data_IF_296487415762
#
_entry.id   IF_296487415762
#
_cell.length_a   1.000
_cell.length_b   1.000
_cell.length_c   1.000
_cell.angle_alpha   90.00
_cell.angle_beta   90.00
_cell.angle_gamma   90.00
#
_symmetry.space_group_name_H-M   'P 1'
#
loop_
_entity.id
_entity.type
_entity.pdbx_description
1 polymer ?
#
# COMPACT_ATOMS: atom_id res chain seq x y z
N UNK A 1 22.88 -1.93 5.95
CA UNK A 1 22.01 -1.02 6.86
C UNK A 1 20.29 -1.27 6.45
N UNK A 2 19.74 -1.59 7.16
CA UNK A 2 18.48 -1.62 7.08
C UNK A 2 17.66 -0.49 7.40
N UNK A 3 16.33 0.16 6.89
CA UNK A 3 15.55 0.65 7.21
C UNK A 3 14.26 0.71 7.03
N UNK A 4 13.77 0.97 7.99
CA UNK A 4 12.32 0.57 8.61
C UNK A 4 11.18 1.60 8.17
N UNK A 5 10.32 2.06 8.18
CA UNK A 5 8.98 2.91 7.27
C UNK A 5 7.54 2.28 8.10
N UNK A 6 7.64 3.66 8.84
CA UNK A 6 5.59 3.42 9.44
C UNK A 6 4.81 4.29 9.26
N UNK A 7 4.41 3.77 8.20
CA UNK A 7 2.81 5.20 7.76
C UNK A 7 1.60 5.23 8.99
N UNK A 8 1.70 6.25 9.77
CA UNK A 8 0.28 6.21 10.73
C UNK A 8 -1.36 5.45 10.14
N UNK A 9 -1.34 6.09 8.59
CA UNK A 9 -2.57 6.46 7.88
C UNK A 9 -2.83 4.78 7.80
N UNK A 10 -2.45 3.50 8.01
CA UNK A 10 -2.90 2.56 8.28
C UNK A 10 -3.69 1.70 9.52
N UNK A 11 -3.07 2.84 10.75
CA UNK A 11 -3.39 2.23 11.94
C UNK A 11 -5.05 2.62 11.74
N UNK A 12 -5.97 1.52 11.83
CA UNK A 12 -7.23 1.67 12.17
C UNK A 12 -7.92 2.48 12.87
N UNK A 13 -8.83 3.05 12.49
CA UNK A 13 -9.48 4.14 12.89
C UNK A 13 -10.13 2.87 14.25
N UNK A 14 -9.97 3.07 15.23
CA UNK A 14 -10.33 2.63 16.57
C UNK A 14 -12.17 3.49 16.66
N UNK A 15 -13.09 2.40 16.28
CA UNK A 15 -14.49 2.81 16.57
C UNK A 15 -14.35 3.03 18.07
N UNK A 16 -14.82 4.09 18.61
CA UNK A 16 -14.71 4.88 19.60
C UNK A 16 -15.64 5.70 19.70
N UNK A 17 -16.91 5.51 19.86
CA UNK A 17 -17.67 6.80 20.81
C UNK A 17 -17.28 8.13 21.51
N UNK A 18 -17.56 9.14 21.28
CA UNK A 18 -17.40 10.41 21.78
C UNK A 18 -16.10 10.31 23.37
N UNK A 19 -15.07 10.65 22.86
CA UNK A 19 -14.40 11.06 23.92
C UNK A 19 -13.44 11.55 23.56
N UNK A 20 -13.24 12.63 23.78
CA UNK A 20 -11.83 13.79 23.47
C UNK A 20 -10.86 13.22 22.86
N UNK A 21 -10.41 13.59 21.87
CA UNK A 21 -9.10 13.14 20.70
C UNK A 21 -8.22 13.38 21.28
N UNK A 22 -7.20 12.91 22.68
CA UNK A 22 -6.19 13.19 22.93
C UNK A 22 -5.24 12.91 22.00
N UNK A 23 -4.98 13.86 21.28
CA UNK A 23 -3.95 13.97 20.33
C UNK A 23 -2.26 13.62 21.14
N UNK A 24 -1.70 12.14 20.87
CA UNK A 24 -0.14 11.72 21.75
C UNK A 24 0.52 12.93 20.98
N UNK A 25 1.52 13.75 21.85
CA UNK A 25 2.39 14.65 20.83
C UNK A 25 3.87 13.88 20.57
N UNK A 26 3.64 13.36 19.78
CA UNK A 26 4.72 12.12 19.67
C UNK A 26 5.32 12.88 18.07
N UNK A 27 6.10 12.45 17.36
CA UNK A 27 6.34 12.48 15.99
C UNK A 27 5.45 11.73 15.04
N UNK A 28 5.04 12.12 13.84
CA UNK A 28 3.91 11.45 12.86
C UNK A 28 4.53 10.00 12.38
N UNK A 29 6.09 10.65 12.22
CA UNK A 29 6.77 9.12 11.48
C UNK A 29 7.65 9.51 12.25
N UNK A 30 8.46 8.12 12.07
CA UNK A 30 10.05 8.01 12.82
C UNK A 30 10.83 7.13 11.62
N UNK A 31 11.81 7.05 11.49
CA UNK A 31 13.12 6.50 10.81
C UNK A 31 14.46 6.31 11.41
N UNK A 32 14.15 4.72 11.36
CA UNK A 32 15.22 3.98 12.34
C UNK A 32 16.70 3.43 11.64
N UNK A 33 17.73 3.51 12.02
CA UNK A 33 18.85 3.00 11.61
C UNK A 33 19.72 1.78 12.08
N UNK A 34 20.26 0.94 11.84
CA UNK A 34 20.76 -0.19 12.00
C UNK A 34 19.95 -0.86 12.27
N UNK A 35 18.76 -0.56 13.32
CA UNK A 35 17.98 -2.22 13.60
C UNK A 35 16.05 -1.47 13.24
N UNK A 36 15.55 -3.17 13.51
CA UNK A 36 14.44 -2.84 13.16
C UNK A 36 13.97 -2.64 14.54
N UNK A 37 12.56 -1.24 15.03
CA UNK A 37 11.87 -0.92 16.00
C UNK A 37 10.98 -2.25 16.54
N UNK A 38 11.50 -2.79 17.46
CA UNK A 38 10.48 -3.93 18.09
C UNK A 38 8.96 -3.54 18.43
N UNK A 39 9.18 -2.45 18.84
CA UNK A 39 7.64 -1.59 19.32
C UNK A 39 6.87 -1.39 17.64
N UNK A 40 5.68 -1.59 17.50
CA UNK A 40 4.84 -0.97 16.90
C UNK A 40 4.78 -1.03 15.61
N UNK A 41 5.30 -2.85 15.32
CA UNK A 41 4.84 -3.45 14.37
C UNK A 41 4.32 -4.11 13.98
N UNK A 42 3.21 -4.34 13.33
CA UNK A 42 2.12 -5.24 13.20
C UNK A 42 2.59 -6.68 12.39
N UNK A 43 2.53 -7.71 12.74
CA UNK A 43 3.11 -8.74 12.11
C UNK A 43 2.24 -9.43 10.98
N UNK A 44 2.67 -10.12 10.19
CA UNK A 44 3.91 -10.41 9.86
C UNK A 44 4.49 -9.76 8.89
N UNK A 45 6.18 -9.45 9.02
CA UNK A 45 7.02 -9.19 8.21
C UNK A 45 7.00 -8.81 6.87
N UNK A 46 7.27 -9.07 5.91
CA UNK A 46 7.43 -9.64 4.60
C UNK A 46 8.69 -9.03 3.96
N UNK A 47 9.61 -10.00 4.18
CA UNK A 47 10.65 -9.48 3.11
C UNK A 47 10.78 -10.41 1.81
N UNK A 48 11.90 -8.87 1.38
CA UNK A 48 11.81 -8.89 -0.25
C UNK A 48 13.33 -9.73 -0.66
N UNK A 49 13.85 -10.73 -1.73
CA UNK A 49 15.32 -10.78 -1.67
C UNK A 49 15.96 -9.42 -3.25
N UNK A 50 17.09 -9.42 -2.10
CA UNK A 50 17.71 -8.20 -2.76
C UNK A 50 18.07 -8.23 -4.02
N UNK A 51 17.77 -6.88 -5.05
CA UNK A 51 18.44 -7.18 -6.52
C UNK A 51 19.21 -6.14 -6.25
N UNK A 52 20.27 -6.53 -6.96
CA UNK A 52 21.74 -5.93 -7.19
C UNK A 52 21.64 -4.98 -8.34
N UNK A 53 20.79 -3.61 -7.69
CA UNK A 53 20.82 -2.25 -8.45
C UNK A 53 20.79 -1.47 -7.71
N UNK A 54 21.22 0.15 -7.56
CA UNK A 54 20.98 1.37 -6.64
C UNK A 54 19.53 1.67 -6.40
N UNK A 55 18.49 0.85 -6.54
CA UNK A 55 17.33 0.87 -6.51
C UNK A 55 16.77 -0.42 -5.71
N UNK A 56 15.61 0.35 -4.71
CA UNK A 56 14.30 -0.13 -3.33
C UNK A 56 13.83 -1.41 -4.29
N UNK A 57 14.59 -2.28 -5.37
CA UNK A 57 12.96 -3.31 -6.32
C UNK A 57 12.72 -4.18 -5.85
N UNK A 58 11.67 -4.37 -5.97
CA UNK A 58 10.93 -5.57 -5.62
C UNK A 58 10.03 -6.33 -6.97
N UNK A 59 10.48 -7.50 -7.09
CA UNK A 59 9.99 -8.42 -7.63
C UNK A 59 8.63 -8.97 -7.33
N UNK A 60 7.67 -8.44 -8.48
CA UNK A 60 5.96 -9.15 -8.21
C UNK A 60 6.03 -10.21 -9.27
N UNK A 61 5.45 -11.25 -8.85
CA UNK A 61 4.98 -12.22 -10.03
C UNK A 61 3.61 -11.92 -10.61
N UNK A 62 3.01 -11.28 -9.40
CA UNK A 62 1.38 -10.86 -10.78
C UNK A 62 0.93 -10.08 -9.40
N UNK A 63 0.15 -9.18 -9.99
CA UNK A 63 -0.83 -8.25 -9.24
C UNK A 63 -2.34 -8.15 -9.40
N UNK A 64 -3.35 -8.29 -8.55
CA UNK A 64 -4.44 -8.87 -8.58
C UNK A 64 -5.35 -7.66 -7.71
N UNK A 65 -6.16 -7.06 -8.18
CA UNK A 65 -7.59 -6.88 -7.19
C UNK A 65 -8.41 -7.41 -6.76
N UNK A 66 -8.85 -8.13 -6.31
CA UNK A 66 -9.84 -9.34 -6.12
C UNK A 66 -9.37 -10.35 -7.26
N UNK A 67 -10.16 -10.89 -7.77
CA UNK A 67 -9.97 -12.28 -8.71
C UNK A 67 -9.33 -11.02 -10.45
N UNK A 68 -9.17 -10.19 -10.41
CA UNK A 68 -8.64 -9.66 -11.35
C UNK A 68 -7.37 -9.55 -11.36
N UNK A 69 -6.63 -10.24 -12.16
CA UNK A 69 -5.14 -9.79 -12.28
C UNK A 69 -5.11 -8.27 -13.55
N UNK A 70 -4.40 -7.15 -12.79
CA UNK A 70 -4.23 -6.14 -12.74
C UNK A 70 -2.86 -6.39 -13.89
N UNK A 71 -1.80 -6.79 -13.38
CA UNK A 71 -0.56 -7.24 -13.87
C UNK A 71 -0.06 -8.64 -13.94
N UNK A 72 -0.04 -8.94 -14.98
CA UNK A 72 0.62 -10.54 -15.17
C UNK A 72 2.27 -10.66 -15.78
N UNK A 73 3.00 -11.30 -15.03
CA UNK A 73 4.21 -11.47 -15.11
C UNK A 73 4.76 -10.57 -14.51
N UNK A 74 6.54 -10.73 -14.71
CA UNK A 74 7.14 -9.93 -13.26
C UNK A 74 7.53 -8.14 -13.65
N UNK A 75 6.95 -7.78 -12.71
CA UNK A 75 6.86 -6.05 -12.52
C UNK A 75 7.97 -5.90 -11.46
N UNK A 76 8.53 -4.95 -11.52
CA UNK A 76 9.30 -4.29 -10.10
C UNK A 76 8.46 -3.54 -10.26
N UNK A 77 8.51 -3.23 -8.61
CA UNK A 77 8.17 -2.15 -8.13
C UNK A 77 9.08 -1.59 -7.24
N UNK A 78 8.62 -0.10 -6.70
CA UNK A 78 9.71 0.28 -6.24
C UNK A 78 9.25 1.25 -5.19
N UNK A 79 9.65 0.79 -3.31
CA UNK A 79 8.91 1.79 -2.58
C UNK A 79 9.47 3.20 -2.45
N UNK A 80 8.33 3.95 -2.69
CA UNK A 80 9.52 5.16 -2.94
C UNK A 80 8.64 6.15 -1.53
N UNK A 81 9.14 6.64 -0.38
CA UNK A 81 8.96 7.22 0.64
C UNK A 81 8.16 8.49 0.36
N UNK A 82 8.63 9.30 -0.71
CA UNK A 82 8.53 10.54 -1.09
C UNK A 82 7.43 10.72 -2.03
N UNK A 83 6.34 9.55 -1.73
CA UNK A 83 5.14 9.73 -2.48
C UNK A 83 4.06 9.06 -1.49
N UNK A 84 3.07 9.79 -1.47
CA UNK A 84 1.90 8.81 -0.69
C UNK A 84 1.02 7.83 -1.60
N UNK A 85 1.36 8.16 -3.16
CA UNK A 85 0.55 7.07 -4.28
C UNK A 85 1.02 6.58 -4.96
N UNK A 86 0.23 5.08 -4.62
CA UNK A 86 0.79 3.67 -6.33
C UNK A 86 0.88 4.75 -7.58
N UNK A 87 1.79 4.30 -8.44
CA UNK A 87 2.26 5.33 -9.31
C UNK A 87 2.17 3.74 -10.23
N UNK A 88 1.24 3.73 -11.36
CA UNK A 88 1.04 2.69 -12.35
C UNK A 88 1.42 3.30 -13.51
N UNK A 89 1.61 2.55 -14.66
CA UNK A 89 1.93 2.76 -15.81
C UNK A 89 0.55 2.54 -16.61
N UNK A 90 0.18 3.84 -17.41
CA UNK A 90 -1.42 3.84 -18.48
C UNK A 90 -1.84 2.49 -18.77
N UNK A 91 -1.03 1.61 -19.17
CA UNK A 91 -1.09 0.26 -19.94
C UNK A 91 -1.64 -0.53 -19.16
N UNK A 92 -1.76 -0.40 -17.60
CA UNK A 92 -2.32 -1.54 -16.60
C UNK A 92 -3.83 -0.63 -16.35
N UNK A 93 -4.00 0.81 -16.64
CA UNK A 93 -5.57 1.10 -16.11
C UNK A 93 -6.61 0.11 -16.54
N UNK A 94 -6.45 -0.56 -17.91
CA UNK A 94 -7.55 -1.40 -17.93
C UNK A 94 -7.95 -2.43 -16.95
N UNK A 95 -6.51 -2.94 -16.64
CA UNK A 95 -6.91 -3.91 -15.39
C UNK A 95 -7.35 -3.00 -14.43
N UNK A 96 -7.41 -1.71 -13.84
CA UNK A 96 -7.83 -1.64 -12.62
C UNK A 96 -9.15 -0.99 -13.00
N UNK A 97 -9.78 -0.55 -14.44
CA UNK A 97 -10.59 -0.16 -14.51
C UNK A 97 -11.97 -0.93 -14.56
N UNK A 98 -11.45 -2.25 -15.09
CA UNK A 98 -12.34 -3.78 -15.21
C UNK A 98 -13.03 -3.94 -13.14
N UNK A 99 -12.60 -3.85 -12.28
CA UNK A 99 -12.47 -3.62 -10.69
C UNK A 99 -13.16 -2.49 -10.25
N UNK A 100 -12.91 -1.15 -10.81
CA UNK A 100 -13.45 -0.11 -10.13
C UNK A 100 -14.79 0.79 -10.99
N UNK A 101 -14.30 0.23 -12.14
CA UNK A 101 -15.67 0.65 -13.41
C UNK A 101 -15.04 2.11 -13.95
N UNK A 102 -15.99 3.02 -14.62
CA UNK A 102 -16.05 4.27 -14.64
C UNK A 102 -15.24 4.88 -13.20
N UNK A 103 -13.98 5.46 -13.14
CA UNK A 103 -13.71 6.72 -12.22
C UNK A 103 -13.87 7.80 -12.58
N UNK A 104 -13.82 8.75 -11.73
CA UNK A 104 -13.95 10.41 -11.78
C UNK A 104 -12.50 10.37 -11.33
N UNK A 105 -12.22 11.09 -12.19
CA UNK A 105 -10.65 11.64 -12.74
C UNK A 105 -9.87 13.05 -12.53
N UNK A 106 -9.13 13.57 -12.03
CA UNK A 106 -8.62 14.89 -12.54
C UNK A 106 -6.89 14.73 -12.85
N UNK A 107 -6.97 14.66 -13.80
CA UNK A 107 -5.25 14.49 -14.14
C UNK A 107 -4.96 12.89 -13.94
N UNK A 108 -3.93 12.79 -13.18
CA UNK A 108 -3.40 11.72 -13.16
C UNK A 108 -3.87 11.10 -11.71
N UNK A 109 -5.01 11.88 -10.76
CA UNK A 109 -5.68 11.59 -9.85
C UNK A 109 -6.94 10.60 -9.81
N UNK A 110 -7.65 9.37 -9.64
CA UNK A 110 -8.81 8.56 -9.36
C UNK A 110 -8.92 8.89 -8.49
N UNK A 111 -10.87 9.10 -8.25
CA UNK A 111 -11.36 9.03 -7.20
C UNK A 111 -12.40 7.91 -7.43
N UNK A 112 -12.70 7.28 -6.04
CA UNK A 112 -13.77 6.56 -5.70
C UNK A 112 -14.61 6.91 -4.66
N UNK A 113 -16.02 6.45 -4.93
CA UNK A 113 -17.33 6.85 -3.94
C UNK A 113 -16.47 6.41 -2.78
N UNK A 114 -16.52 6.80 -1.25
CA UNK A 114 -16.15 6.82 0.15
C UNK A 114 -16.96 5.58 0.71
N UNK A 115 -17.99 5.38 0.61
CA UNK A 115 -19.29 4.91 0.70
C UNK A 115 -18.77 3.31 -0.10
N UNK A 116 -17.78 3.19 -1.19
CA UNK A 116 -17.68 2.03 -1.68
C UNK A 116 -16.54 1.50 -1.11
N UNK A 117 -15.60 1.99 -0.11
CA UNK A 117 -14.31 1.66 0.23
C UNK A 117 -14.25 0.56 0.94
N UNK A 118 -15.25 -0.08 1.93
CA UNK A 118 -15.02 -1.22 2.33
C UNK A 118 -15.72 -2.18 2.15
N UNK A 119 -16.36 -2.02 0.61
CA UNK A 119 -16.95 -3.83 -0.45
C UNK A 119 -15.40 -3.28 -1.33
N UNK A 120 -14.89 -2.75 -1.71
CA UNK A 120 -13.35 -2.96 -2.40
C UNK A 120 -12.74 -3.70 -2.15
N UNK A 121 -12.17 -5.03 -3.15
CA UNK A 121 -11.49 -6.46 -2.99
C UNK A 121 -10.17 -5.84 -2.79
N UNK A 122 -9.59 -6.83 -2.03
CA UNK A 122 -8.01 -6.77 -1.41
C UNK A 122 -7.02 -6.38 -2.99
N UNK A 123 -6.13 -5.52 -2.75
CA UNK A 123 -5.21 -5.53 -3.68
C UNK A 123 -3.82 -6.39 -3.12
N UNK A 124 -3.58 -7.56 -3.96
CA UNK A 124 -2.68 -8.47 -3.49
C UNK A 124 -1.29 -8.17 -4.35
N UNK A 125 -0.06 -8.01 -3.85
CA UNK A 125 0.98 -8.32 -4.19
C UNK A 125 1.51 -9.57 -4.32
N UNK A 126 1.52 -11.17 -5.47
CA UNK A 126 2.38 -12.14 -5.68
C UNK A 126 3.91 -11.65 -5.75
N UNK A 127 4.71 -12.19 -4.70
CA UNK A 127 6.08 -12.60 -5.02
C UNK A 127 6.60 -13.44 -4.66
N UNK A 128 8.07 -14.25 -4.95
CA UNK A 128 8.10 -15.47 -4.83
C UNK A 128 8.28 -15.85 -3.43
N UNK A 129 8.20 -15.75 -2.19
CA UNK A 129 8.12 -15.91 -0.85
C UNK A 129 6.77 -15.46 -0.42
N UNK A 130 5.93 -14.99 -0.94
CA UNK A 130 4.70 -14.72 -0.59
C UNK A 130 4.09 -14.08 -0.91
N UNK A 131 2.40 -13.42 -0.17
CA UNK A 131 1.14 -12.18 -1.00
C UNK A 131 1.71 -11.18 -0.04
N UNK A 132 1.46 -10.09 -0.10
CA UNK A 132 1.61 -9.02 0.07
C UNK A 132 -0.30 -8.32 0.37
N UNK A 133 -1.28 -7.87 0.76
CA UNK A 133 -2.46 -8.07 0.75
C UNK A 133 -2.53 -6.55 1.65
N UNK A 134 -3.84 -5.70 1.03
CA UNK A 134 -3.90 -4.52 1.21
C UNK A 134 -5.39 -4.36 0.78
N UNK A 135 -6.03 -3.86 2.00
CA UNK A 135 -7.47 -3.63 1.60
C UNK A 135 -7.73 -1.93 1.15
N UNK A 136 -9.25 -2.39 0.66
CA UNK A 136 -9.56 -1.04 0.39
C UNK A 136 -9.47 0.40 1.48
N UNK A 137 -9.77 -0.02 2.66
CA UNK A 137 -9.40 1.19 3.39
C UNK A 137 -7.43 1.32 3.45
N UNK A 138 -7.18 0.36 3.28
CA UNK A 138 -5.19 0.63 3.10
C UNK A 138 -4.52 1.17 2.05
N UNK A 139 -5.35 1.19 0.60
CA UNK A 139 -4.92 1.51 -0.75
C UNK A 139 -5.82 2.83 -1.25
N UNK A 140 -6.26 3.64 -0.58
CA UNK A 140 -7.55 4.09 -0.60
C UNK A 140 -7.43 5.88 -0.21
N UNK A 141 -6.55 6.97 -0.24
CA UNK A 141 -6.54 7.81 0.39
C UNK A 141 -8.18 8.45 0.71
N UNK A 142 -8.37 8.70 2.24
CA UNK A 142 -9.55 9.96 1.90
C UNK A 142 -9.46 11.12 2.90
#
# INVERSE_FOLDING_TARGET
>A
MNVYWRNPAVVKQKTVTNDIDVQEEGPIAELHFGSSPVSGFVEPMHYFPFYPRPRWLIEFIRVKLGDVVVFDGPVLGEPITSTQFMIVHDRHLTGLTRVFGEMRHEGVYRYVECDRIPTLPHLAFEYKSGVLRLTGEQYILK
#
